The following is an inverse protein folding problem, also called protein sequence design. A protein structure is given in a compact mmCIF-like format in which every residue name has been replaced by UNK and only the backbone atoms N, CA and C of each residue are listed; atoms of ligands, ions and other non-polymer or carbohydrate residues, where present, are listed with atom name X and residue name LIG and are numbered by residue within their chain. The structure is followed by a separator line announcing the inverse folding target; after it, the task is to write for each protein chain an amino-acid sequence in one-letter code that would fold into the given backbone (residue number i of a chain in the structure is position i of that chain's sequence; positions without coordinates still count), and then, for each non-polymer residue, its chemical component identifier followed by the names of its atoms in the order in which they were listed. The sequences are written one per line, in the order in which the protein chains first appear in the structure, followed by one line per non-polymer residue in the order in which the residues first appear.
data_IF_641341700351
#
_entry.id   IF_641341700351
#
_cell.length_a   1.000
_cell.length_b   1.000
_cell.length_c   1.000
_cell.angle_alpha   90.00
_cell.angle_beta   90.00
_cell.angle_gamma   90.00
#
_symmetry.space_group_name_H-M   'P 1'
#
loop_
_entity.id
_entity.type
_entity.pdbx_description
1 polymer ?
#
# COMPACT_ATOMS: atom_id res chain seq x y z
N UNK A 1 44.47 3.03 -0.49
CA UNK A 1 44.78 4.80 -0.73
C UNK A 1 43.33 5.59 -1.63
N UNK A 2 42.49 6.12 -0.66
CA UNK A 2 41.10 6.57 -1.15
C UNK A 2 40.31 6.17 0.05
N UNK A 3 40.65 6.24 0.99
CA UNK A 3 39.27 6.46 2.10
C UNK A 3 38.95 8.03 2.46
N UNK A 4 37.77 8.49 2.02
CA UNK A 4 37.28 9.56 1.99
C UNK A 4 36.85 10.01 3.59
N UNK A 5 37.06 10.92 3.70
CA UNK A 5 37.22 11.82 5.24
C UNK A 5 36.05 11.03 6.74
N UNK A 6 36.63 10.62 7.71
CA UNK A 6 35.75 10.53 8.46
C UNK A 6 34.77 11.39 9.28
N UNK A 7 33.61 10.85 9.54
CA UNK A 7 32.33 11.72 9.99
C UNK A 7 32.10 11.33 11.33
N UNK A 8 32.72 12.39 12.09
CA UNK A 8 32.99 11.94 13.58
C UNK A 8 31.74 12.21 14.09
N UNK A 9 30.69 11.90 14.50
CA UNK A 9 29.58 12.14 15.80
C UNK A 9 29.98 11.22 16.72
N UNK A 10 30.27 11.47 17.95
CA UNK A 10 30.34 11.22 19.10
C UNK A 10 31.45 10.24 19.61
N UNK A 11 30.89 8.94 20.06
CA UNK A 11 31.92 7.45 20.09
C UNK A 11 31.93 6.75 19.31
N UNK A 12 31.22 7.06 17.99
CA UNK A 12 30.81 6.20 16.93
C UNK A 12 31.95 6.78 15.27
N UNK A 13 32.65 5.87 14.73
CA UNK A 13 33.50 6.51 13.57
C UNK A 13 32.82 5.03 12.70
N UNK A 14 32.67 6.42 11.24
CA UNK A 14 31.77 5.73 10.02
C UNK A 14 33.02 5.61 8.92
N UNK A 15 33.20 4.77 8.73
CA UNK A 15 33.96 4.58 7.38
C UNK A 15 33.48 4.15 6.12
N UNK A 16 33.35 4.71 4.97
CA UNK A 16 33.04 4.48 3.41
C UNK A 16 34.33 3.05 2.95
N UNK A 17 33.78 2.19 2.21
CA UNK A 17 34.35 0.75 1.89
C UNK A 17 34.16 1.56 0.74
N UNK A 18 35.32 1.41 0.02
CA UNK A 18 35.60 0.66 -1.31
C UNK A 18 35.10 -0.54 -1.76
N UNK A 19 33.89 -0.75 -2.79
CA UNK A 19 33.66 -1.73 -3.56
C UNK A 19 34.24 -2.70 -4.27
N UNK A 20 35.68 -1.54 -4.71
CA UNK A 20 36.55 -2.69 -5.94
C UNK A 20 37.36 -3.44 -4.50
N UNK A 21 37.51 -3.83 -3.39
CA UNK A 21 37.92 -3.83 -2.21
C UNK A 21 36.90 -5.15 -1.62
N UNK A 22 35.90 -5.74 -2.26
CA UNK A 22 34.66 -6.40 -1.45
C UNK A 22 34.93 -7.62 -1.25
N UNK A 23 36.30 -8.27 -2.17
CA UNK A 23 36.64 -8.94 -1.95
C UNK A 23 37.78 -9.59 -1.07
N UNK A 24 37.87 -8.55 0.06
CA UNK A 24 38.64 -8.77 1.30
C UNK A 24 37.51 -8.49 2.80
N UNK A 25 36.68 -8.13 2.01
CA UNK A 25 35.18 -7.30 3.18
C UNK A 25 35.37 -8.51 4.31
N UNK A 26 35.38 -10.32 3.83
CA UNK A 26 34.96 -11.20 4.96
C UNK A 26 36.22 -11.33 5.31
N UNK A 27 37.46 -11.10 4.90
CA UNK A 27 38.70 -11.31 6.20
C UNK A 27 38.65 -10.16 6.94
N UNK A 28 38.16 -8.98 6.56
CA UNK A 28 37.92 -7.50 7.85
C UNK A 28 37.18 -7.85 8.60
N UNK A 29 35.65 -8.22 8.44
CA UNK A 29 34.54 -8.90 9.52
C UNK A 29 35.22 -9.45 10.35
N UNK A 30 35.56 -10.43 9.89
CA UNK A 30 36.05 -11.81 10.79
C UNK A 30 37.46 -11.17 11.74
N UNK A 31 37.93 -10.65 11.38
CA UNK A 31 39.27 -9.81 11.65
C UNK A 31 38.30 -8.79 13.30
N UNK A 32 37.57 -8.25 12.76
CA UNK A 32 36.70 -7.52 13.67
C UNK A 32 36.02 -8.32 14.55
N UNK A 33 35.70 -9.14 14.11
CA UNK A 33 34.65 -10.45 15.18
C UNK A 33 35.94 -11.08 15.94
N UNK A 34 36.93 -11.24 15.96
CA UNK A 34 38.25 -11.69 16.14
C UNK A 34 38.28 -11.03 17.61
N UNK A 35 38.66 -9.57 16.88
CA UNK A 35 38.55 -8.65 18.52
C UNK A 35 37.89 -8.66 19.19
N UNK A 36 36.59 -8.61 19.11
CA UNK A 36 35.28 -8.46 19.76
C UNK A 36 35.23 -9.25 21.21
N UNK A 37 35.69 -10.79 20.31
CA UNK A 37 35.51 -11.94 21.36
C UNK A 37 36.36 -12.14 22.18
N UNK A 38 37.68 -11.30 21.72
CA UNK A 38 39.06 -11.18 23.28
C UNK A 38 39.02 -10.59 24.24
N UNK A 39 37.84 -9.49 24.22
CA UNK A 39 37.17 -8.81 25.27
C UNK A 39 36.20 -9.30 26.05
N UNK A 40 35.84 -10.42 26.11
CA UNK A 40 35.39 -11.04 27.03
C UNK A 40 35.77 -11.14 28.34
N UNK A 41 35.05 -11.07 29.91
CA UNK A 41 35.75 -10.91 31.35
C UNK A 41 35.88 -12.49 31.28
N UNK A 42 37.28 -13.07 31.02
CA UNK A 42 37.84 -14.00 31.83
C UNK A 42 38.70 -14.84 31.22
N UNK A 43 40.16 -14.02 31.45
CA UNK A 43 41.10 -14.88 31.58
C UNK A 43 42.35 -14.10 31.75
N UNK A 44 42.69 -14.42 33.97
CA UNK A 44 44.02 -13.91 34.20
C UNK A 44 44.82 -14.87 33.49
N UNK A 45 45.97 -14.54 32.88
CA UNK A 45 47.09 -14.76 33.34
C UNK A 45 48.68 -14.39 32.37
N UNK A 46 49.41 -13.80 33.14
CA UNK A 46 50.79 -13.07 32.83
C UNK A 46 51.09 -12.98 31.03
N UNK A 47 51.85 -11.62 31.38
CA UNK A 47 53.08 -11.65 30.83
C UNK A 47 53.30 -11.46 29.54
N UNK A 48 53.26 -10.19 28.53
CA UNK A 48 53.95 -9.06 27.87
C UNK A 48 53.66 -8.30 27.06
N UNK A 49 54.15 -7.27 26.66
CA UNK A 49 54.08 -5.59 26.45
C UNK A 49 53.09 -5.36 25.47
N UNK A 50 52.60 -4.16 25.65
CA UNK A 50 51.89 -3.18 24.70
C UNK A 50 51.26 -3.90 23.55
N UNK A 51 50.55 -3.78 23.54
CA UNK A 51 49.38 -4.03 22.70
C UNK A 51 47.81 -2.89 23.25
N UNK A 52 47.72 -1.67 23.48
CA UNK A 52 46.41 -1.31 23.58
C UNK A 52 45.10 -1.67 22.44
N UNK A 53 44.74 -2.66 22.80
CA UNK A 53 43.48 -3.49 22.40
C UNK A 53 42.30 -2.32 22.24
N UNK A 54 42.37 -1.30 21.63
CA UNK A 54 40.87 -0.61 21.52
C UNK A 54 40.08 -1.34 21.62
N UNK A 55 39.19 -2.00 21.91
CA UNK A 55 37.49 -2.55 22.12
C UNK A 55 36.74 -1.83 21.07
N UNK A 56 36.52 -2.72 19.83
CA UNK A 56 35.40 -2.50 19.11
C UNK A 56 34.53 -3.29 19.97
N UNK A 57 33.39 -2.36 20.68
CA UNK A 57 32.36 -2.96 21.36
C UNK A 57 31.12 -3.03 20.25
N UNK A 58 30.46 -2.68 19.51
CA UNK A 58 29.37 -3.40 18.38
C UNK A 58 30.20 -2.16 16.92
N UNK A 59 29.82 -2.87 16.12
CA UNK A 59 30.13 -2.68 14.41
C UNK A 59 28.31 -2.58 13.88
N UNK A 60 28.39 -1.97 12.94
CA UNK A 60 27.45 -1.92 11.72
C UNK A 60 27.36 -1.75 10.65
N UNK A 61 27.15 -2.72 9.45
CA UNK A 61 27.02 -2.43 7.91
C UNK A 61 26.03 -1.92 7.84
N UNK A 62 25.40 -0.82 6.92
CA UNK A 62 24.65 -0.04 6.17
C UNK A 62 25.03 -0.42 4.67
N UNK A 63 24.33 -1.12 4.02
CA UNK A 63 24.58 -0.50 2.53
C UNK A 63 23.53 0.14 1.92
N UNK A 64 23.67 1.56 1.49
CA UNK A 64 22.87 2.32 0.46
C UNK A 64 22.61 1.80 -0.46
N UNK A 65 20.58 1.33 0.21
CA UNK A 65 19.47 1.13 -0.14
C UNK A 65 19.27 1.68 -1.38
N UNK A 66 18.09 1.39 -2.91
CA UNK A 66 17.56 2.40 -3.32
C UNK A 66 16.99 3.54 -2.37
N UNK A 67 16.14 3.02 -1.16
CA UNK A 67 15.12 3.24 -0.47
C UNK A 67 15.94 4.76 0.50
N UNK A 68 17.24 3.60 1.46
CA UNK A 68 17.67 5.32 1.96
C UNK A 68 18.58 6.66 1.06
N UNK A 69 18.49 5.93 -0.06
CA UNK A 69 19.07 6.89 -1.16
C UNK A 69 17.82 7.97 -1.22
N UNK A 70 16.93 7.41 -1.44
CA UNK A 70 16.01 8.34 -1.89
C UNK A 70 15.12 8.76 -0.66
N UNK A 71 15.39 8.85 0.45
CA UNK A 71 15.39 9.10 1.57
C UNK A 71 16.38 10.26 1.87
N UNK A 72 17.69 10.32 2.01
CA UNK A 72 18.57 11.16 1.89
C UNK A 72 18.20 12.05 0.64
N UNK A 73 17.61 11.80 -0.41
CA UNK A 73 17.75 12.97 -1.16
C UNK A 73 16.15 13.94 -0.89
N UNK A 74 15.52 12.91 0.04
CA UNK A 74 14.18 13.51 0.10
C UNK A 74 14.34 14.78 1.79
N UNK A 75 15.54 14.69 2.30
CA UNK A 75 16.03 15.48 3.45
C UNK A 75 15.74 14.83 4.69
N UNK A 76 15.31 13.78 5.31
CA UNK A 76 15.26 12.60 6.01
C UNK A 76 16.60 12.05 6.89
N UNK A 77 17.03 12.40 7.43
CA UNK A 77 18.16 11.95 8.54
C UNK A 77 17.36 10.96 9.48
N UNK A 78 17.78 9.84 9.01
CA UNK A 78 17.17 8.20 9.85
C UNK A 78 18.03 7.98 10.92
N UNK A 79 17.84 8.67 12.28
CA UNK A 79 18.53 8.24 13.07
C UNK A 79 17.65 6.61 14.00
N UNK A 80 18.37 5.60 13.94
CA UNK A 80 18.75 4.41 13.95
C UNK A 80 19.12 4.46 15.69
N UNK A 81 18.48 4.75 16.76
CA UNK A 81 18.76 4.47 18.26
C UNK A 81 16.98 4.58 19.15
N UNK A 82 16.72 3.91 19.33
CA UNK A 82 15.98 3.07 20.41
C UNK A 82 15.03 2.01 20.24
N UNK A 83 16.44 1.24 21.22
CA UNK A 83 15.79 -0.37 21.96
C UNK A 83 17.26 -0.94 22.24
N UNK A 84 17.75 -0.48 23.44
CA UNK A 84 16.90 -1.62 24.98
C UNK A 84 17.40 -0.91 26.12
N UNK A 85 16.35 -0.90 26.91
CA UNK A 85 16.52 -1.15 28.28
C UNK A 85 15.24 -0.92 28.91
N UNK A 86 14.74 -1.81 30.01
CA UNK A 86 13.44 -1.53 30.59
C UNK A 86 14.27 -1.84 32.23
N UNK A 87 14.16 -0.61 32.73
CA UNK A 87 13.28 -0.84 34.40
C UNK A 87 13.03 0.54 35.23
N UNK A 88 11.71 0.81 35.59
CA UNK A 88 11.71 1.20 37.38
C UNK A 88 11.20 2.33 37.25
N UNK A 89 9.61 3.18 37.15
CA UNK A 89 9.70 3.53 38.58
C UNK A 89 8.14 3.99 38.48
N UNK A 90 7.52 3.44 39.62
CA UNK A 90 6.00 3.38 39.64
C UNK A 90 6.16 5.24 39.90
N UNK A 91 4.65 5.49 39.00
CA UNK A 91 3.76 6.44 40.24
C UNK A 91 1.96 6.17 39.19
N UNK A 92 1.29 5.53 40.06
CA UNK A 92 0.04 5.59 40.17
C UNK A 92 -0.77 6.80 39.93
N UNK A 93 -1.62 7.05 38.85
CA UNK A 93 -2.91 7.88 38.99
C UNK A 93 -4.29 6.89 38.74
N UNK A 94 -4.84 7.05 39.07
CA UNK A 94 -6.46 6.14 39.72
C UNK A 94 -7.38 6.82 38.98
N UNK A 95 -8.52 6.99 38.01
CA UNK A 95 -9.23 6.07 37.95
C UNK A 95 -10.36 6.87 37.16
N UNK A 96 -11.47 5.88 36.41
CA UNK A 96 -12.67 5.53 36.33
C UNK A 96 -13.58 4.63 36.17
N UNK A 97 -14.77 4.01 36.50
CA UNK A 97 -15.24 2.94 36.01
C UNK A 97 -16.36 3.17 35.05
N UNK A 98 -16.77 2.27 33.96
CA UNK A 98 -17.46 1.73 32.75
C UNK A 98 -18.68 1.72 33.47
N UNK A 99 -20.38 1.47 32.77
CA UNK A 99 -20.69 0.30 32.38
C UNK A 99 -21.45 -0.06 30.91
N UNK A 100 -21.39 -1.15 31.13
CA UNK A 100 -21.83 -1.77 29.80
C UNK A 100 -23.01 -1.91 28.72
N UNK A 101 -23.12 -1.88 27.75
CA UNK A 101 -24.18 -3.07 26.46
C UNK A 101 -25.41 -2.51 27.07
N UNK A 102 -26.20 -2.77 25.71
CA UNK A 102 -27.11 -3.60 25.41
C UNK A 102 -27.72 -3.57 23.80
N UNK A 103 -27.53 -4.87 23.00
CA UNK A 103 -28.65 -5.06 22.30
C UNK A 103 -29.28 -4.80 21.09
N UNK A 104 -29.45 -5.75 20.29
CA UNK A 104 -29.72 -5.54 18.62
C UNK A 104 -31.42 -5.57 18.26
N UNK A 105 -31.34 -5.08 16.88
CA UNK A 105 -32.86 -5.74 16.28
C UNK A 105 -33.87 -4.37 15.29
N UNK A 106 -33.97 -4.44 14.52
CA UNK A 106 -34.16 -3.14 13.32
C UNK A 106 -35.92 -2.41 13.46
N UNK A 107 -36.14 -1.27 13.05
CA UNK A 107 -36.78 -0.82 12.99
C UNK A 107 -36.74 -0.22 11.39
N UNK A 108 -37.44 -0.82 10.34
CA UNK A 108 -37.98 -0.01 9.46
C UNK A 108 -39.06 0.83 9.77
N UNK A 109 -38.98 2.35 9.11
CA UNK A 109 -40.07 2.91 8.62
C UNK A 109 -39.61 4.23 8.21
N UNK A 110 -39.57 4.94 6.91
CA UNK A 110 -40.10 5.79 5.96
C UNK A 110 -38.83 7.39 5.97
N UNK A 111 -38.97 7.01 5.01
CA UNK A 111 -37.98 8.51 4.39
C UNK A 111 -38.89 9.69 4.78
N UNK A 112 -37.43 11.05 6.08
CA UNK A 112 -37.84 12.02 5.40
C UNK A 112 -37.27 12.81 4.81
N UNK A 113 -38.01 13.87 4.09
CA UNK A 113 -38.19 14.79 3.33
C UNK A 113 -36.20 15.28 3.23
N UNK A 114 -36.21 15.44 1.59
CA UNK A 114 -35.03 16.37 1.27
C UNK A 114 -35.07 17.64 1.40
N UNK A 115 -34.56 18.48 2.59
CA UNK A 115 -34.31 19.55 2.65
C UNK A 115 -33.56 20.10 3.24
N UNK A 116 -32.08 20.61 3.30
CA UNK A 116 -30.78 21.22 3.52
C UNK A 116 -29.90 21.50 3.08
N UNK A 117 -29.64 20.87 1.91
CA UNK A 117 -28.17 21.14 1.06
C UNK A 117 -27.94 22.64 0.48
N UNK A 118 -28.90 23.60 0.80
CA UNK A 118 -28.53 24.90 0.18
C UNK A 118 -27.49 26.26 1.10
N UNK A 119 -27.26 25.69 2.35
CA UNK A 119 -26.45 26.52 3.37
C UNK A 119 -25.32 26.47 3.18
N UNK A 120 -24.70 24.92 2.69
CA UNK A 120 -23.34 24.52 3.03
C UNK A 120 -22.66 24.91 1.69
N UNK A 121 -23.46 24.74 0.81
CA UNK A 121 -22.86 25.35 -0.51
C UNK A 121 -22.37 26.63 -0.55
N UNK A 122 -23.78 27.71 -0.42
CA UNK A 122 -23.48 29.19 0.09
C UNK A 122 -22.14 29.55 0.79
N UNK A 123 -21.92 28.71 2.35
CA UNK A 123 -20.64 28.64 3.28
C UNK A 123 -19.34 28.45 2.18
N UNK A 124 -18.90 27.78 1.07
CA UNK A 124 -17.99 27.56 0.55
C UNK A 124 -17.80 28.42 -0.72
N UNK A 125 -18.89 29.24 -1.49
CA UNK A 125 -18.85 29.98 -1.97
C UNK A 125 -18.29 31.02 -1.77
N UNK A 126 -18.86 31.59 -0.45
CA UNK A 126 -18.38 32.79 0.17
C UNK A 126 -17.04 32.70 1.16
N UNK A 127 -16.59 31.17 1.11
CA UNK A 127 -15.00 31.60 2.04
C UNK A 127 -14.40 31.27 0.62
N UNK A 128 -14.26 31.32 -0.60
CA UNK A 128 -13.48 31.05 -1.79
C UNK A 128 -13.85 32.33 -2.20
N UNK A 129 -15.09 32.96 -2.39
CA UNK A 129 -15.07 34.78 -2.34
C UNK A 129 -14.04 35.39 -1.33
N UNK A 130 -13.77 35.05 0.03
CA UNK A 130 -12.93 36.05 0.74
C UNK A 130 -11.73 35.32 0.37
N UNK A 131 -11.58 34.33 -0.02
CA UNK A 131 -9.83 34.07 0.42
C UNK A 131 -9.42 34.92 -1.54
N UNK A 132 -10.11 34.95 -2.66
CA UNK A 132 -9.99 35.68 -3.73
C UNK A 132 -9.72 37.27 -3.28
N UNK A 133 -10.64 37.74 -2.68
CA UNK A 133 -10.72 39.18 -2.40
C UNK A 133 -9.11 39.39 -1.47
N UNK A 134 -8.55 38.62 -0.64
CA UNK A 134 -7.44 38.93 0.32
C UNK A 134 -6.60 39.20 -0.81
N UNK A 135 -6.81 37.89 -1.30
CA UNK A 135 -5.35 37.84 -2.97
C UNK A 135 -5.60 39.03 -3.67
N UNK A 136 -6.96 39.41 -4.24
CA UNK A 136 -7.02 40.42 -5.04
C UNK A 136 -6.22 41.55 -4.14
N UNK A 137 -6.75 42.16 -2.85
CA UNK A 137 -6.66 43.43 -1.72
C UNK A 137 -5.45 43.27 -1.86
N UNK A 138 -4.31 42.03 -1.55
CA UNK A 138 -3.30 42.19 -1.11
C UNK A 138 -2.05 42.24 -2.62
N UNK A 139 -2.77 41.81 -3.87
CA UNK A 139 -2.03 42.23 -4.99
C UNK A 139 -2.21 43.54 -5.70
N UNK A 140 -3.82 44.38 -5.08
CA UNK A 140 -3.98 45.58 -5.40
C UNK A 140 -3.44 46.62 -4.59
N UNK A 141 -2.62 46.34 -3.40
CA UNK A 141 -1.56 46.98 -2.52
C UNK A 141 -0.27 47.04 -2.83
N UNK A 142 0.08 45.82 -3.60
CA UNK A 142 1.40 45.76 -4.19
C UNK A 142 1.39 46.37 -5.40
N UNK A 143 0.75 46.46 -5.95
CA UNK A 143 0.41 47.30 -7.42
C UNK A 143 0.51 48.64 -6.68
N UNK A 144 -0.24 49.24 -6.05
CA UNK A 144 -0.31 50.86 -5.40
C UNK A 144 1.34 50.89 -4.80
N UNK A 145 1.74 49.90 -3.88
CA UNK A 145 2.92 50.36 -3.48
C UNK A 145 3.90 50.52 -4.38
N UNK A 146 4.00 49.63 -5.80
CA UNK A 146 4.90 50.03 -6.99
C UNK A 146 4.17 51.24 -7.71
N UNK A 147 2.93 51.69 -7.44
CA UNK A 147 2.90 53.44 -7.76
C UNK A 147 3.20 54.65 -7.09
N UNK A 148 3.46 54.17 -5.58
CA UNK A 148 3.98 54.90 -4.89
C UNK A 148 5.22 55.22 -4.66
N UNK A 149 6.12 54.54 -5.20
CA UNK A 149 7.57 54.39 -5.33
C UNK A 149 7.74 54.92 -6.93
N UNK A 150 6.97 55.64 -7.38
CA UNK A 150 7.21 56.56 -8.73
C UNK A 150 6.95 57.87 -8.89
N UNK A 151 7.53 58.21 -8.34
CA UNK A 151 7.49 60.12 -8.65
C UNK A 151 7.61 60.27 -9.70
N UNK A 152 7.58 59.29 -10.70
CA UNK A 152 7.50 59.93 -12.30
C UNK A 152 6.10 59.60 -12.85
N UNK A 153 4.97 60.12 -12.32
CA UNK A 153 3.42 59.94 -12.70
C UNK A 153 3.66 60.89 -14.21
N UNK A 154 4.07 61.72 -14.65
CA UNK A 154 3.79 62.12 -15.39
C UNK A 154 4.61 61.87 -17.03
N UNK A 155 5.81 60.99 -17.20
CA UNK A 155 6.02 60.09 -18.17
C UNK A 155 4.68 59.27 -18.51
N UNK A 156 4.51 58.32 -17.84
CA UNK A 156 3.98 57.13 -17.45
C UNK A 156 2.39 56.90 -18.50
N UNK A 157 1.40 58.09 -18.00
CA UNK A 157 0.63 58.37 -19.10
C UNK A 157 0.52 58.78 -20.79
N UNK A 158 1.75 59.46 -21.17
CA UNK A 158 1.99 59.82 -22.57
C UNK A 158 3.12 58.98 -22.93
N UNK A 159 3.74 58.03 -22.28
CA UNK A 159 5.00 57.14 -23.01
C UNK A 159 4.26 56.55 -24.10
N UNK A 160 4.94 56.21 -25.77
CA UNK A 160 4.92 55.84 -26.83
C UNK A 160 4.58 53.90 -26.30
N UNK A 161 5.62 53.70 -25.52
CA UNK A 161 5.85 52.50 -24.64
C UNK A 161 4.42 51.89 -24.78
N UNK A 162 3.65 52.86 -23.19
CA UNK A 162 2.21 51.75 -23.01
C UNK A 162 1.00 52.01 -23.90
N UNK A 163 1.22 53.06 -25.05
CA UNK A 163 0.58 52.72 -26.18
C UNK A 163 0.73 51.44 -27.06
N UNK A 164 2.08 51.07 -26.95
CA UNK A 164 2.00 49.79 -27.58
C UNK A 164 2.23 48.75 -27.25
N UNK A 165 2.35 49.08 -25.60
CA UNK A 165 1.93 47.43 -24.74
C UNK A 165 0.57 47.28 -24.68
N UNK A 166 -0.10 48.56 -24.40
CA UNK A 166 -2.00 48.30 -24.41
C UNK A 166 -2.51 47.83 -25.97
N UNK A 167 -1.48 48.41 -27.13
CA UNK A 167 -2.08 47.77 -28.17
C UNK A 167 -1.54 46.06 -28.71
N UNK A 168 -0.06 45.84 -28.10
CA UNK A 168 0.09 44.38 -27.86
C UNK A 168 -0.90 43.41 -27.19
N UNK A 169 -1.56 43.65 -25.77
CA UNK A 169 -2.55 43.30 -24.79
C UNK A 169 -3.89 43.21 -25.57
N UNK A 170 -4.23 44.44 -26.41
CA UNK A 170 -5.64 44.66 -27.29
C UNK A 170 -5.53 43.56 -28.72
N UNK A 171 -4.21 43.37 -29.18
CA UNK A 171 -4.08 42.64 -30.37
C UNK A 171 -3.68 41.11 -29.83
N UNK A 172 -3.83 40.84 -28.83
CA UNK A 172 -3.22 39.43 -28.05
C UNK A 172 -4.86 38.57 -27.56
N UNK A 173 -5.71 40.10 -26.90
CA UNK A 173 -7.24 39.79 -27.03
C UNK A 173 -7.84 39.50 -27.99
N UNK A 174 -7.89 40.05 -29.24
CA UNK A 174 -8.27 39.94 -30.27
C UNK A 174 -8.16 38.53 -30.94
N UNK A 175 -6.93 38.14 -30.74
CA UNK A 175 -6.21 36.91 -31.39
C UNK A 175 -6.91 35.51 -29.98
N UNK A 176 -6.78 36.22 -28.91
CA UNK A 176 -7.65 34.90 -28.37
C UNK A 176 -9.24 35.04 -28.34
N UNK A 177 -10.05 35.92 -28.98
CA UNK A 177 -11.23 35.66 -28.96
C UNK A 177 -11.48 35.13 -30.05
N UNK A 178 -10.87 35.42 -31.01
CA UNK A 178 -11.04 34.68 -32.28
C UNK A 178 -10.53 33.30 -32.74
N UNK A 179 -9.55 32.93 -31.59
CA UNK A 179 -9.37 31.53 -31.80
C UNK A 179 -10.00 30.48 -30.87
N UNK A 180 -11.26 30.46 -30.29
CA UNK A 180 -11.93 30.16 -29.14
C UNK A 180 -11.86 28.88 -28.50
N UNK A 181 -11.47 28.18 -29.90
CA UNK A 181 -11.35 26.67 -30.02
C UNK A 181 -9.76 25.93 -28.85
N UNK A 182 -9.07 26.52 -29.84
CA UNK A 182 -7.62 26.67 -29.04
C UNK A 182 -7.68 27.28 -27.38
N UNK A 183 -8.39 28.43 -26.70
CA UNK A 183 -8.54 28.40 -25.72
C UNK A 183 -9.60 27.55 -24.82
N UNK A 184 -10.54 27.15 -25.80
CA UNK A 184 -11.28 26.03 -24.53
C UNK A 184 -10.99 24.43 -24.14
N UNK A 185 -10.19 24.70 -25.48
CA UNK A 185 -9.38 23.26 -25.40
C UNK A 185 -8.18 22.91 -24.15
N UNK A 186 -7.25 24.52 -24.09
CA UNK A 186 -6.44 24.48 -23.57
C UNK A 186 -6.63 24.73 -21.95
N UNK A 187 -8.01 25.28 -21.95
CA UNK A 187 -8.12 25.49 -20.13
C UNK A 187 -9.07 24.18 -19.94
N UNK A 188 -9.98 23.31 -20.92
CA UNK A 188 -11.04 22.47 -20.68
C UNK A 188 -10.06 20.77 -20.46
N UNK A 189 -9.20 20.95 -21.49
CA UNK A 189 -7.87 19.64 -20.69
C UNK A 189 -7.17 19.78 -19.75
N UNK A 190 -6.68 20.71 -18.94
CA UNK A 190 -6.33 20.52 -17.33
C UNK A 190 -7.66 20.12 -16.09
N UNK A 191 -8.54 21.17 -17.09
CA UNK A 191 -10.00 20.81 -16.26
C UNK A 191 -10.50 19.44 -16.11
N UNK A 192 -10.42 18.92 -17.12
CA UNK A 192 -10.61 17.28 -17.13
C UNK A 192 -9.77 16.31 -16.74
N UNK A 193 -8.47 16.68 -16.85
CA UNK A 193 -7.69 15.98 -16.20
C UNK A 193 -7.59 15.93 -14.48
N UNK A 194 -7.54 17.41 -14.23
CA UNK A 194 -7.73 17.80 -12.79
C UNK A 194 -9.01 17.05 -12.02
N UNK A 195 -9.86 17.01 -12.86
CA UNK A 195 -11.34 16.40 -12.01
C UNK A 195 -10.87 14.81 -12.18
N UNK A 196 -10.35 14.44 -13.28
CA UNK A 196 -10.44 12.63 -13.07
C UNK A 196 -8.95 12.49 -12.00
N UNK A 197 -8.29 13.20 -12.10
CA UNK A 197 -7.57 12.63 -11.11
C UNK A 197 -8.05 12.78 -9.36
N UNK A 198 -8.57 13.72 -9.19
CA UNK A 198 -9.75 14.17 -7.78
C UNK A 198 -10.78 13.14 -7.58
N UNK A 199 -11.26 12.82 -8.53
CA UNK A 199 -12.30 11.21 -8.85
C UNK A 199 -11.40 9.99 -8.08
N UNK A 200 -10.45 9.92 -9.15
CA UNK A 200 -9.11 8.89 -8.84
C UNK A 200 -9.12 8.65 -6.96
N UNK A 201 -8.36 9.51 -6.50
CA UNK A 201 -8.18 9.72 -5.34
C UNK A 201 -9.13 9.38 -4.06
N UNK A 202 -10.69 9.38 -4.75
CA UNK A 202 -11.83 9.36 -4.44
C UNK A 202 -12.35 8.00 -4.10
N UNK A 203 -11.85 7.55 -5.17
CA UNK A 203 -11.74 6.02 -5.44
C UNK A 203 -11.45 5.12 -4.82
N UNK A 204 -10.50 5.81 -4.40
CA UNK A 204 -9.30 4.55 -3.08
C UNK A 204 -10.20 4.02 -2.19
N UNK A 205 -9.96 2.71 -1.63
CA UNK A 205 -10.58 2.23 -0.25
C UNK A 205 -10.19 3.09 0.41
N UNK A 206 -11.41 3.30 1.46
CA UNK A 206 -11.44 3.36 3.08
C UNK A 206 -10.14 2.64 3.95
N UNK A 207 -9.66 3.41 4.77
CA UNK A 207 -8.43 2.69 5.23
C UNK A 207 -9.31 2.34 6.57
N UNK A 208 -10.29 2.00 6.64
CA UNK A 208 -10.96 1.62 8.06
C UNK A 208 -11.39 0.25 7.32
N UNK A 209 -10.79 -1.07 7.44
CA UNK A 209 -10.77 -2.04 6.73
C UNK A 209 -12.10 -3.27 7.78
N UNK A 210 -13.36 -2.96 7.57
CA UNK A 210 -14.14 -3.79 7.74
C UNK A 210 -13.98 -5.04 8.35
N UNK A 211 -14.75 -5.63 9.66
CA UNK A 211 -14.72 -7.07 10.09
C UNK A 211 -14.87 -7.89 8.88
N UNK A 212 -13.83 -9.33 8.98
CA UNK A 212 -14.73 -10.17 7.52
C UNK A 212 -14.69 -11.50 8.79
N UNK A 213 -16.22 -11.76 8.48
CA UNK A 213 -16.67 -13.29 9.58
C UNK A 213 -16.09 -14.30 8.40
N UNK A 214 -15.15 -15.39 9.22
CA UNK A 214 -14.48 -16.49 7.94
C UNK A 214 -16.08 -17.65 8.35
N UNK A 215 -16.41 -17.23 7.03
CA UNK A 215 -17.65 -17.96 6.58
C UNK A 215 -17.46 -18.62 4.96
N UNK A 216 -17.68 -19.60 5.03
CA UNK A 216 -17.99 -19.99 3.36
C UNK A 216 -19.37 -19.65 2.63
N UNK A 217 -20.56 -19.41 2.95
CA UNK A 217 -21.10 -18.53 2.15
C UNK A 217 -20.84 -17.55 1.17
N UNK A 218 -19.92 -16.56 1.10
CA UNK A 218 -18.75 -15.65 0.37
C UNK A 218 -18.48 -16.80 -0.90
N UNK A 219 -18.52 -18.05 -0.94
CA UNK A 219 -17.60 -18.57 -1.83
C UNK A 219 -18.80 -19.74 -2.76
N UNK A 220 -18.59 -19.34 -4.08
CA UNK A 220 -19.77 -19.85 -5.19
C UNK A 220 -21.21 -19.58 -4.65
N UNK A 221 -21.32 -18.27 -4.61
CA UNK A 221 -22.48 -17.25 -4.25
C UNK A 221 -23.99 -17.66 -5.24
N UNK A 222 -23.45 -17.64 -6.61
CA UNK A 222 -24.40 -18.65 -7.25
C UNK A 222 -24.50 -19.87 -7.53
N UNK A 223 -24.20 -20.42 -6.70
CA UNK A 223 -24.29 -22.17 -6.47
C UNK A 223 -25.73 -22.23 -5.60
N UNK A 224 -27.24 -22.40 -5.70
CA UNK A 224 -28.56 -22.74 -4.96
C UNK A 224 -28.35 -23.62 -4.61
N UNK A 225 -28.53 -23.81 -3.43
CA UNK A 225 -29.07 -24.91 -2.67
C UNK A 225 -28.48 -24.91 -1.38
N UNK A 226 -28.06 -24.10 -0.31
CA UNK A 226 -28.19 -24.53 1.17
C UNK A 226 -26.72 -23.70 2.33
N UNK A 227 -26.85 -22.02 2.04
CA UNK A 227 -26.06 -21.02 2.45
C UNK A 227 -24.85 -20.85 1.70
N UNK A 228 -24.35 -20.76 0.60
CA UNK A 228 -23.47 -20.97 0.12
C UNK A 228 -22.04 -21.41 0.25
N UNK A 229 -20.92 -21.77 -0.31
CA UNK A 229 -20.05 -22.74 -0.18
C UNK A 229 -19.78 -23.62 -1.38
N UNK A 230 -18.72 -24.05 -1.73
CA UNK A 230 -18.18 -25.37 -2.82
C UNK A 230 -18.51 -26.45 -2.38
N UNK A 231 -17.58 -27.36 -3.21
CA UNK A 231 -17.73 -28.61 -3.26
C UNK A 231 -16.05 -28.42 -2.28
N UNK A 232 -16.37 -29.56 -1.01
CA UNK A 232 -15.31 -29.59 -0.29
C UNK A 232 -14.39 -31.35 -0.14
N UNK A 233 -13.57 -30.87 -1.17
CA UNK A 233 -12.98 -32.72 -1.03
C UNK A 233 -12.66 -33.01 0.39
N UNK A 234 -13.00 -33.88 0.70
CA UNK A 234 -12.96 -35.16 1.69
C UNK A 234 -12.35 -36.19 1.90
N UNK A 235 -11.62 -36.93 2.85
CA UNK A 235 -11.32 -38.30 2.43
C UNK A 235 -12.64 -38.92 3.98
N UNK A 236 -13.06 -39.90 3.18
CA UNK A 236 -14.16 -40.53 3.98
C UNK A 236 -13.75 -41.74 4.34
N UNK A 237 -12.46 -42.37 3.91
CA UNK A 237 -11.93 -43.42 4.88
C UNK A 237 -11.90 -44.21 6.20
N UNK A 238 -11.87 -43.32 6.83
CA UNK A 238 -12.46 -44.00 8.57
C UNK A 238 -13.77 -44.03 8.62
N UNK A 239 -14.19 -44.33 9.50
CA UNK A 239 -15.34 -43.88 10.27
C UNK A 239 -15.41 -42.84 10.82
N UNK A 240 -15.05 -42.15 11.54
CA UNK A 240 -15.07 -40.66 12.44
C UNK A 240 -14.75 -39.68 11.26
N UNK A 241 -14.07 -39.95 10.08
CA UNK A 241 -14.27 -38.44 9.21
C UNK A 241 -15.94 -38.83 8.47
N UNK A 242 -16.63 -40.00 8.29
CA UNK A 242 -17.87 -40.04 7.99
C UNK A 242 -19.04 -39.13 8.87
N UNK A 243 -18.55 -39.50 9.86
CA UNK A 243 -19.14 -38.67 10.97
C UNK A 243 -19.21 -37.50 11.21
N UNK A 244 -18.14 -36.68 10.99
CA UNK A 244 -17.69 -35.42 11.14
C UNK A 244 -18.42 -34.97 9.99
N UNK A 245 -18.08 -35.47 8.83
CA UNK A 245 -18.67 -35.08 7.55
C UNK A 245 -20.13 -34.83 7.93
N UNK A 246 -20.92 -35.40 8.02
CA UNK A 246 -22.27 -34.91 8.32
C UNK A 246 -22.92 -33.80 9.06
N UNK A 247 -21.77 -33.69 10.20
CA UNK A 247 -22.19 -32.30 10.76
C UNK A 247 -21.40 -30.96 10.09
N UNK A 248 -21.00 -31.12 8.85
CA UNK A 248 -20.59 -30.02 8.61
C UNK A 248 -21.40 -29.19 7.64
N UNK A 249 -21.68 -27.86 8.03
CA UNK A 249 -22.37 -27.04 6.95
C UNK A 249 -21.49 -25.74 6.82
N UNK A 250 -22.62 -25.50 5.34
CA UNK A 250 -21.75 -24.31 4.82
C UNK A 250 -21.12 -25.36 2.98
N UNK A 251 -21.54 -26.03 3.15
CA UNK A 251 -20.90 -26.76 1.56
C UNK A 251 -21.13 -28.09 1.16
N UNK A 252 -21.24 -28.57 0.25
CA UNK A 252 -20.99 -30.65 0.07
C UNK A 252 -19.97 -31.11 0.25
N UNK A 253 -19.94 -32.23 0.59
CA UNK A 253 -18.49 -32.93 0.89
C UNK A 253 -18.34 -33.97 -0.22
N UNK A 254 -17.56 -33.64 -0.94
CA UNK A 254 -17.14 -33.95 -1.91
C UNK A 254 -15.91 -35.58 -1.60
N UNK A 255 -16.75 -36.56 -2.17
CA UNK A 255 -15.73 -37.91 -1.50
C UNK A 255 -14.61 -38.16 -2.13
N UNK A 256 -13.60 -38.29 -1.92
CA UNK A 256 -11.93 -38.44 -2.65
C UNK A 256 -12.18 -39.79 -3.26
N UNK A 257 -12.06 -39.76 -4.84
CA UNK A 257 -11.81 -40.52 -5.34
C UNK A 257 -10.64 -41.13 -6.05
N UNK A 258 -10.48 -42.45 -6.48
CA UNK A 258 -9.08 -43.15 -6.55
C UNK A 258 -8.73 -41.98 -8.16
N UNK A 259 -7.34 -41.28 -8.61
CA UNK A 259 -6.84 -40.90 -9.23
C UNK A 259 -5.98 -41.50 -10.40
N UNK A 260 -6.79 -41.04 -11.90
CA UNK A 260 -5.48 -41.58 -12.68
C UNK A 260 -4.17 -41.17 -13.00
N UNK A 261 -4.21 -39.91 -12.43
CA UNK A 261 -3.51 -39.00 -12.00
C UNK A 261 -2.47 -39.31 -11.14
N UNK A 262 -0.54 -39.53 -11.63
CA UNK A 262 0.27 -39.63 -10.27
C UNK A 262 0.90 -38.77 -10.71
N UNK A 263 2.04 -38.21 -9.44
CA UNK A 263 3.38 -37.06 -9.49
C UNK A 263 4.15 -37.90 -10.61
N UNK A 264 5.12 -37.51 -10.73
CA UNK A 264 6.17 -37.78 -11.58
C UNK A 264 7.34 -37.95 -10.10
N UNK A 265 7.85 -39.31 -10.49
CA UNK A 265 8.55 -39.80 -9.16
C UNK A 265 7.94 -40.28 -8.49
N UNK A 266 6.55 -40.84 -8.45
CA UNK A 266 5.94 -41.63 -7.43
C UNK A 266 6.12 -42.17 -6.55
N UNK A 267 7.44 -42.95 -6.29
CA UNK A 267 7.82 -42.94 -5.42
C UNK A 267 8.76 -43.02 -4.38
N UNK A 268 9.68 -41.61 -4.53
CA UNK A 268 10.19 -40.57 -4.33
C UNK A 268 9.19 -39.29 -3.50
N UNK A 269 7.97 -38.96 -4.20
CA UNK A 269 6.82 -38.25 -3.94
C UNK A 269 5.92 -38.86 -2.34
N UNK A 270 5.79 -40.18 -2.48
CA UNK A 270 5.70 -41.03 -1.62
C UNK A 270 6.63 -41.19 -0.20
N UNK A 271 7.80 -41.37 -0.59
CA UNK A 271 8.79 -41.21 0.85
C UNK A 271 8.91 -39.80 1.23
N UNK A 272 8.38 -38.99 0.58
CA UNK A 272 8.71 -37.72 0.70
C UNK A 272 7.44 -36.70 2.08
N UNK A 273 6.07 -37.34 1.30
CA UNK A 273 4.75 -37.72 2.42
C UNK A 273 4.75 -38.23 3.55
N UNK A 274 5.64 -39.68 3.46
CA UNK A 274 5.63 -40.48 4.87
C UNK A 274 6.50 -40.15 5.95
N UNK A 275 7.33 -38.84 5.14
CA UNK A 275 9.09 -38.03 5.91
C UNK A 275 7.79 -37.26 6.40
N UNK A 276 7.28 -36.15 5.68
CA UNK A 276 6.61 -35.45 6.21
C UNK A 276 5.29 -35.34 7.44
N UNK A 277 4.19 -36.27 6.82
CA UNK A 277 2.95 -36.89 7.68
C UNK A 277 3.16 -37.84 8.22
N UNK A 278 4.12 -39.01 8.35
CA UNK A 278 3.99 -40.79 9.05
C UNK A 278 3.27 -41.28 7.61
N UNK A 279 3.28 -42.71 8.11
CA UNK A 279 3.21 -43.47 7.30
C UNK A 279 1.66 -43.63 7.18
N UNK A 280 0.73 -42.99 8.06
CA UNK A 280 -0.55 -43.38 7.72
C UNK A 280 -1.07 -41.71 7.05
N UNK A 281 -0.79 -40.84 7.44
CA UNK A 281 -1.03 -39.24 6.90
C UNK A 281 -0.78 -39.46 5.52
N UNK A 282 0.69 -39.65 5.69
CA UNK A 282 1.48 -39.17 4.11
C UNK A 282 0.75 -39.80 3.03
N UNK A 283 0.43 -41.42 2.67
CA UNK A 283 0.14 -41.54 1.55
C UNK A 283 -1.15 -41.03 1.08
N UNK A 284 -2.23 -41.04 2.23
CA UNK A 284 -3.88 -40.13 1.96
C UNK A 284 -3.31 -38.80 1.49
N UNK A 285 -2.83 -37.78 2.48
CA UNK A 285 -2.50 -36.65 1.61
C UNK A 285 -1.86 -36.73 0.04
N UNK A 286 -1.12 -37.74 -0.13
CA UNK A 286 -0.60 -37.50 -1.44
C UNK A 286 -1.27 -38.13 -2.48
N UNK A 287 -2.49 -39.03 -2.06
CA UNK A 287 -3.78 -39.38 -3.10
C UNK A 287 -4.79 -38.39 -2.96
N UNK A 288 -4.96 -37.46 -2.20
CA UNK A 288 -5.44 -36.19 -2.15
C UNK A 288 -5.17 -35.16 -3.25
N UNK A 289 -4.09 -34.89 -2.65
CA UNK A 289 -3.26 -33.79 -4.10
C UNK A 289 -3.07 -34.49 -5.19
N UNK A 290 -2.67 -35.83 -5.32
CA UNK A 290 -3.20 -36.51 -6.94
C UNK A 290 -4.79 -35.71 -7.31
N UNK A 291 -5.69 -36.53 -6.39
CA UNK A 291 -7.01 -36.17 -7.04
C UNK A 291 -7.63 -35.01 -7.35
N UNK A 292 -6.70 -33.56 -6.44
CA UNK A 292 -7.29 -32.39 -6.15
C UNK A 292 -6.36 -31.91 -7.67
N UNK A 293 -5.25 -32.41 -8.20
CA UNK A 293 -4.64 -32.04 -9.48
C UNK A 293 -5.59 -32.64 -10.82
N UNK A 294 -6.07 -34.33 -10.52
CA UNK A 294 -6.61 -34.54 -11.69
C UNK A 294 -8.03 -33.77 -11.71
N UNK A 295 -8.76 -33.28 -10.83
CA UNK A 295 -9.98 -33.18 -10.60
C UNK A 295 -10.45 -31.53 -10.31
N UNK A 296 -9.02 -30.71 -10.92
CA UNK A 296 -9.20 -29.35 -10.78
C UNK A 296 -9.79 -28.91 -12.09
N UNK A 297 -9.78 -29.39 -13.27
CA UNK A 297 -10.88 -28.82 -14.55
C UNK A 297 -12.41 -29.80 -14.63
N UNK A 298 -12.04 -30.58 -13.45
CA UNK A 298 -13.74 -31.64 -14.01
C UNK A 298 -14.97 -30.79 -13.52
N UNK A 299 -14.51 -29.79 -12.76
CA UNK A 299 -15.97 -29.22 -12.02
C UNK A 299 -15.91 -27.45 -11.95
N UNK A 300 -16.86 -26.94 -12.60
CA UNK A 300 -16.92 -25.56 -13.28
C UNK A 300 -16.58 -25.02 -11.59
N UNK A 301 -17.26 -25.26 -10.80
CA UNK A 301 -17.56 -24.36 -9.33
C UNK A 301 -15.61 -24.85 -8.45
N UNK A 302 -16.02 -23.28 -7.87
CA UNK A 302 -14.37 -23.19 -7.18
C UNK A 302 -14.18 -23.69 -6.13
N UNK A 303 -13.33 -24.40 -5.94
CA UNK A 303 -12.70 -25.26 -4.85
C UNK A 303 -11.73 -24.45 -3.69
N UNK A 304 -11.70 -23.86 -2.75
CA UNK A 304 -11.28 -23.30 -1.48
C UNK A 304 -10.49 -23.99 -0.68
N UNK A 305 -11.17 -25.47 -0.18
CA UNK A 305 -9.94 -25.95 0.89
C UNK A 305 -10.49 -27.64 0.37
N UNK A 306 -9.61 -28.28 0.76
CA UNK A 306 -9.57 -29.83 1.09
C UNK A 306 -9.52 -30.09 2.45
N UNK A 307 -10.13 -31.58 2.72
CA UNK A 307 -10.12 -32.20 4.51
C UNK A 307 -9.47 -33.49 4.47
N UNK A 308 -8.47 -33.49 5.30
CA UNK A 308 -8.00 -35.22 5.23
C UNK A 308 -7.92 -35.11 6.93
N UNK A 309 -8.95 -36.45 7.30
CA UNK A 309 -8.88 -36.48 9.02
C UNK A 309 -8.37 -37.89 9.06
N UNK A 310 -7.17 -38.25 10.02
CA UNK A 310 -6.25 -38.75 10.40
C UNK A 310 -7.71 -40.00 11.41
N UNK A 311 -7.69 -41.11 11.74
CA UNK A 311 -8.27 -42.16 12.84
C UNK A 311 -8.54 -41.31 14.09
N UNK A 312 -9.36 -41.69 15.46
CA UNK A 312 -9.15 -41.37 16.35
C UNK A 312 -8.02 -41.67 17.49
N UNK A 313 -7.59 -41.08 17.71
CA UNK A 313 -6.47 -41.67 19.02
C UNK A 313 -6.98 -41.88 19.93
N UNK A 314 -6.40 -42.49 20.65
CA UNK A 314 -6.86 -43.69 21.89
C UNK A 314 -7.26 -42.73 23.04
N UNK A 315 -6.86 -41.54 23.06
CA UNK A 315 -7.42 -40.46 24.23
C UNK A 315 -8.71 -39.82 24.13
N UNK A 316 -9.40 -40.24 22.21
CA UNK A 316 -10.26 -39.80 21.86
C UNK A 316 -10.20 -38.46 21.38
N UNK A 317 -8.58 -37.97 20.71
CA UNK A 317 -8.07 -36.54 20.01
C UNK A 317 -8.54 -36.92 18.49
N UNK A 318 -9.07 -35.67 17.95
CA UNK A 318 -9.03 -36.03 16.72
C UNK A 318 -8.44 -35.26 15.75
N UNK A 319 -7.20 -35.62 14.71
CA UNK A 319 -6.28 -34.66 13.77
C UNK A 319 -7.23 -34.49 12.52
N UNK A 320 -6.53 -33.61 12.08
CA UNK A 320 -7.06 -33.20 10.43
C UNK A 320 -6.26 -32.39 10.03
N UNK A 321 -6.29 -32.34 8.78
CA UNK A 321 -5.48 -31.49 7.91
C UNK A 321 -6.34 -31.04 6.85
N UNK A 322 -5.96 -29.48 6.41
CA UNK A 322 -6.98 -28.53 5.93
C UNK A 322 -5.81 -28.63 4.65
N UNK A 323 -6.06 -28.72 3.05
CA UNK A 323 -5.74 -28.57 2.28
C UNK A 323 -6.30 -27.24 1.86
N UNK A 324 -5.92 -25.95 2.30
CA UNK A 324 -6.52 -24.38 1.81
C UNK A 324 -6.01 -24.21 0.41
N UNK A 325 -7.04 -23.20 -0.79
CA UNK A 325 -6.41 -23.17 -1.65
C UNK A 325 -6.08 -21.45 -1.53
N UNK A 326 -4.83 -21.41 -2.03
CA UNK A 326 -4.15 -19.71 -1.81
C UNK A 326 -4.66 -18.55 -2.36
N UNK A 327 -5.92 -18.98 -3.70
CA UNK A 327 -6.19 -17.94 -4.41
C UNK A 327 -7.16 -17.08 -3.71
N UNK A 328 -7.54 -17.49 -2.61
CA UNK A 328 -8.30 -17.11 -1.42
C UNK A 328 -7.79 -16.37 -0.49
N UNK A 329 -7.19 -15.50 -0.18
CA UNK A 329 -6.43 -14.93 1.26
C UNK A 329 -7.00 -15.92 2.72
N UNK A 330 -8.06 -15.70 2.61
CA UNK A 330 -9.03 -16.45 4.24
C UNK A 330 -9.44 -17.66 4.04
N UNK A 331 -9.19 -18.49 2.83
CA UNK A 331 -9.32 -20.11 3.14
C UNK A 331 -8.80 -20.89 4.03
N UNK A 332 -7.43 -20.59 4.55
CA UNK A 332 -7.15 -21.15 5.47
C UNK A 332 -8.00 -21.23 7.16
N UNK A 333 -8.01 -20.28 7.68
CA UNK A 333 -8.61 -19.82 8.60
C UNK A 333 -10.28 -20.45 8.74
N UNK A 334 -10.82 -20.03 7.56
CA UNK A 334 -12.08 -20.36 7.35
C UNK A 334 -12.42 -21.45 7.43
N UNK A 335 -11.88 -22.62 6.81
CA UNK A 335 -11.73 -24.15 6.75
C UNK A 335 -11.78 -24.89 8.13
N UNK A 336 -10.02 -24.11 8.23
CA UNK A 336 -10.29 -24.50 10.12
C UNK A 336 -11.38 -24.00 10.91
N UNK A 337 -11.97 -22.70 10.84
CA UNK A 337 -13.32 -22.79 11.36
C UNK A 337 -14.70 -23.71 10.98
N UNK A 338 -14.47 -24.13 9.97
CA UNK A 338 -15.68 -24.95 9.04
C UNK A 338 -15.69 -26.02 10.29
N UNK A 339 -14.21 -26.88 10.31
CA UNK A 339 -13.85 -27.91 10.56
C UNK A 339 -14.22 -28.22 12.16
N UNK A 340 -13.57 -27.43 12.97
CA UNK A 340 -14.22 -26.81 14.81
C UNK A 340 -15.48 -26.70 14.77
N UNK A 341 -16.16 -26.18 14.15
CA UNK A 341 -17.59 -26.17 14.12
C UNK A 341 -18.15 -27.59 13.79
N UNK A 342 -17.82 -28.23 13.37
CA UNK A 342 -18.48 -29.24 12.95
C UNK A 342 -17.72 -30.53 13.87
N UNK A 343 -16.75 -30.62 13.96
CA UNK A 343 -16.39 -31.55 15.16
C UNK A 343 -17.06 -30.82 16.78
N UNK A 344 -17.00 -29.90 16.58
CA UNK A 344 -18.47 -29.42 18.32
C UNK A 344 -19.80 -29.85 17.84
N UNK A 345 -19.95 -29.70 17.05
CA UNK A 345 -21.66 -30.03 16.93
C UNK A 345 -21.47 -31.70 16.81
N UNK A 346 -20.80 -32.26 16.07
CA UNK A 346 -20.69 -33.82 17.27
C UNK A 346 -20.19 -34.23 18.44
N UNK A 347 -19.38 -33.81 18.89
CA UNK A 347 -19.14 -33.43 20.17
C UNK A 347 -20.26 -33.24 21.06
N UNK A 348 -21.13 -32.23 20.72
CA UNK A 348 -22.49 -31.51 21.59
C UNK A 348 -23.89 -32.59 20.87
N UNK A 349 -23.97 -32.91 19.98
CA UNK A 349 -24.58 -33.53 19.29
C UNK A 349 -26.04 -32.66 19.12
N UNK A 350 -25.64 -31.34 18.91
CA UNK A 350 -26.35 -30.22 18.91
C UNK A 350 -26.33 -29.27 17.90
N UNK A 351 -26.49 -29.50 16.32
CA UNK A 351 -26.44 -29.14 15.17
C UNK A 351 -26.48 -27.53 14.81
N UNK A 352 -26.87 -27.17 16.18
CA UNK A 352 -27.24 -25.27 15.96
C UNK A 352 -26.03 -24.69 16.88
N UNK A 353 -24.93 -25.64 17.62
CA UNK A 353 -23.69 -24.81 18.12
C UNK A 353 -22.37 -24.68 16.46
N UNK A 354 -22.36 -23.50 16.98
CA UNK A 354 -21.14 -22.87 15.79
C UNK A 354 -20.19 -22.19 16.42
N UNK A 355 -19.01 -22.03 16.11
CA UNK A 355 -18.03 -21.23 16.15
C UNK A 355 -17.98 -19.99 15.38
N UNK A 356 -17.65 -18.82 15.70
CA UNK A 356 -17.71 -17.58 14.62
C UNK A 356 -16.33 -16.96 15.02
N UNK A 357 -15.80 -17.33 14.18
CA UNK A 357 -13.74 -16.51 13.86
C UNK A 357 -14.27 -15.25 13.08
N UNK A 358 -13.95 -14.01 13.21
CA UNK A 358 -13.60 -13.13 12.37
C UNK A 358 -12.40 -12.14 12.83
N UNK A 359 -12.23 -11.90 11.56
CA UNK A 359 -10.89 -11.36 11.40
C UNK A 359 -11.22 -9.70 11.27
N UNK A 360 -10.38 -8.69 12.20
CA UNK A 360 -10.84 -7.41 12.42
C UNK A 360 -9.44 -6.86 12.65
N UNK A 361 -9.16 -5.63 12.13
CA UNK A 361 -7.95 -5.30 11.56
C UNK A 361 -7.78 -4.42 12.99
N UNK A 362 -6.90 -4.21 13.82
CA UNK A 362 -6.39 -2.94 14.43
C UNK A 362 -6.52 -1.82 13.87
N UNK A 363 -6.73 -0.90 15.18
CA UNK A 363 -6.86 0.70 14.47
C UNK A 363 -5.49 0.93 14.02
N UNK A 364 -5.70 1.87 12.88
CA UNK A 364 -3.70 2.31 12.65
C UNK A 364 -3.40 3.30 13.22
N UNK A 365 -2.20 2.64 13.47
CA UNK A 365 -1.20 3.83 14.22
C UNK A 365 -1.41 5.50 13.46
N UNK A 366 -0.66 6.61 14.56
CA UNK A 366 -0.60 8.25 14.39
C UNK A 366 0.07 7.52 12.86
N UNK A 367 1.41 7.05 13.14
CA UNK A 367 2.59 7.17 11.69
C UNK A 367 2.20 6.73 11.11
N UNK A 368 0.93 5.73 10.43
CA UNK A 368 0.46 5.08 9.40
C UNK A 368 0.01 6.01 9.04
N UNK A 369 -1.35 6.41 9.47
CA UNK A 369 -2.15 7.76 9.09
C UNK A 369 -1.20 8.71 8.56
N UNK A 370 -0.41 9.17 9.04
CA UNK A 370 0.51 10.26 8.68
C UNK A 370 1.46 10.21 7.07
N UNK A 371 1.91 8.78 6.83
CA UNK A 371 2.60 8.06 6.00
C UNK A 371 1.06 8.01 5.04
N UNK A 372 -0.13 7.61 5.18
CA UNK A 372 -1.31 7.66 3.73
C UNK A 372 -1.26 9.01 3.65
N UNK A 373 -1.36 10.28 4.71
CA UNK A 373 -1.55 11.35 4.35
C UNK A 373 -0.85 11.95 3.33
N UNK A 374 0.56 11.65 3.58
CA UNK A 374 1.50 12.12 3.07
C UNK A 374 1.53 11.76 1.62
N UNK A 375 1.62 10.17 1.27
CA UNK A 375 0.86 9.42 -0.33
C UNK A 375 -0.19 9.76 -0.61
N UNK A 376 -0.85 10.93 -0.15
CA UNK A 376 -1.98 11.31 -0.79
C UNK A 376 -2.14 12.90 -1.48
N UNK A 377 -1.25 13.46 -0.40
CA UNK A 377 -1.08 14.74 -1.10
C UNK A 377 0.32 14.48 -2.35
N UNK A 378 1.03 14.06 -1.97
CA UNK A 378 1.66 13.88 -3.14
C UNK A 378 0.78 13.55 -4.16
N UNK A 379 0.45 12.33 -4.41
CA UNK A 379 -0.47 12.06 -5.77
C UNK A 379 -1.18 13.18 -5.93
N UNK A 380 -1.71 14.28 -5.41
CA UNK A 380 -2.39 15.31 -5.31
C UNK A 380 -1.53 16.56 -6.26
N UNK A 381 -0.75 16.27 -6.01
CA UNK A 381 0.79 17.02 -6.26
C UNK A 381 1.23 16.96 -8.28
N UNK A 382 1.31 15.76 -7.70
CA UNK A 382 1.52 14.94 -9.70
C UNK A 382 0.13 15.29 -10.20
N UNK A 383 -0.81 14.66 -9.57
CA UNK A 383 -1.82 15.17 -10.89
C UNK A 383 -1.84 17.21 -11.24
N UNK A 384 -1.60 17.47 -9.76
CA UNK A 384 -1.57 18.96 -10.28
C UNK A 384 -0.80 19.34 -11.62
N UNK A 385 0.45 18.87 -11.44
CA UNK A 385 1.40 18.96 -11.94
C UNK A 385 1.81 18.07 -13.58
N UNK A 386 1.18 17.31 -13.43
CA UNK A 386 -0.13 16.97 -14.88
C UNK A 386 -0.67 18.48 -16.19
N UNK A 387 -1.72 18.61 -15.01
CA UNK A 387 -2.65 19.21 -15.59
C UNK A 387 -2.14 20.70 -15.68
N UNK A 388 -1.48 21.32 -15.15
CA UNK A 388 -0.81 22.75 -14.95
C UNK A 388 0.59 22.76 -16.23
N UNK A 389 1.36 21.57 -16.51
CA UNK A 389 2.46 21.59 -17.86
C UNK A 389 1.56 21.91 -19.00
N UNK A 390 0.05 21.56 -19.29
CA UNK A 390 -0.06 21.80 -20.89
C UNK A 390 -0.41 23.28 -20.35
N UNK A 391 -0.75 24.21 -19.30
CA UNK A 391 -0.54 25.57 -19.79
C UNK A 391 0.20 26.31 -20.41
N UNK A 392 2.03 26.35 -19.84
CA UNK A 392 3.03 26.54 -20.80
C UNK A 392 2.52 26.49 -22.39
N UNK A 393 2.69 24.78 -22.48
CA UNK A 393 2.49 24.73 -23.70
C UNK A 393 1.98 24.85 -24.67
N UNK A 394 0.72 25.47 -24.52
CA UNK A 394 -0.16 26.25 -24.98
C UNK A 394 0.32 27.43 -25.84
N UNK A 395 0.62 28.23 -24.37
CA UNK A 395 1.72 29.43 -25.15
C UNK A 395 2.81 29.32 -26.63
N UNK A 396 3.17 28.07 -26.04
CA UNK A 396 4.79 27.69 -26.59
C UNK A 396 4.28 28.03 -28.92
N UNK A 397 3.14 27.00 -28.35
CA UNK A 397 2.62 27.08 -29.69
C UNK A 397 2.12 27.97 -30.34
N UNK A 398 1.22 29.19 -29.90
CA UNK A 398 0.98 30.40 -30.31
C UNK A 398 2.38 31.45 -30.47
N UNK A 399 3.10 30.73 -29.68
CA UNK A 399 4.43 31.70 -30.22
C UNK A 399 4.92 31.69 -31.46
N UNK A 400 5.18 30.11 -31.46
CA UNK A 400 5.86 29.58 -32.70
C UNK A 400 5.33 30.19 -33.89
N UNK A 401 3.96 29.93 -33.75
CA UNK A 401 2.73 30.18 -35.05
C UNK A 401 3.23 31.47 -35.31
N UNK A 402 3.15 32.54 -34.53
CA UNK A 402 3.70 34.23 -34.52
C UNK A 402 5.34 34.46 -35.35
N UNK A 403 6.40 33.43 -34.75
CA UNK A 403 7.14 33.64 -35.84
C UNK A 403 7.40 33.31 -37.02
N UNK A 404 6.69 32.29 -37.34
CA UNK A 404 6.52 31.27 -38.54
C UNK A 404 6.06 32.35 -39.14
N UNK A 405 4.28 33.11 -38.68
CA UNK A 405 4.14 34.03 -39.88
C UNK A 405 4.28 35.75 -40.23
N UNK A 406 5.55 35.63 -38.74
CA UNK A 406 6.23 37.20 -39.07
C UNK A 406 7.71 36.76 -40.14
N UNK A 407 8.12 35.54 -40.19
CA UNK A 407 9.37 35.03 -40.75
C UNK A 407 8.94 34.66 -42.11
N UNK A 408 7.35 34.38 -42.73
CA UNK A 408 7.20 33.97 -44.08
C UNK A 408 6.64 35.45 -44.54
N UNK A 409 6.62 36.64 -43.73
CA UNK A 409 6.16 38.06 -44.15
C UNK A 409 7.66 38.72 -44.59
N UNK A 410 8.87 38.15 -43.80
CA UNK A 410 9.69 38.87 -44.09
C UNK A 410 11.14 38.24 -45.35
N UNK A 411 10.89 36.77 -45.49
CA UNK A 411 11.36 36.20 -46.27
C UNK A 411 10.80 35.76 -47.85
N UNK A 412 9.46 36.01 -47.50
CA UNK A 412 8.56 36.10 -48.85
C UNK A 412 8.55 36.83 -49.83
N UNK A 413 9.22 37.99 -49.76
CA UNK A 413 9.52 39.38 -50.40
C UNK A 413 10.83 39.08 -51.29
N UNK A 414 11.92 38.82 -50.22
CA UNK A 414 12.91 38.58 -50.28
C UNK A 414 13.14 37.33 -51.50
N UNK A 415 12.37 36.08 -51.28
CA UNK A 415 12.75 35.05 -52.54
C UNK A 415 11.79 35.50 -53.44
N UNK A 416 10.69 36.14 -53.40
CA UNK A 416 9.77 36.41 -54.33
C UNK A 416 10.67 38.03 -55.70
N UNK A 417 11.72 38.83 -54.75
CA UNK A 417 12.56 39.74 -55.47
C UNK A 417 13.76 39.17 -55.83
N UNK A 418 14.08 38.39 -55.89
CA UNK A 418 15.09 36.98 -56.67
C UNK A 418 16.78 37.97 -55.83
N UNK A 419 16.25 38.72 -54.45
CA UNK A 419 17.58 39.14 -53.77
C UNK A 419 18.29 37.90 -53.28
N UNK A 420 19.11 36.64 -54.19
CA UNK A 420 20.11 35.53 -53.10
C UNK A 420 21.29 36.19 -53.99
#
# INVERSE_FOLDING_TARGET
MGSDLPQQVGTEISFKLPLASSSSFESMFREIEGCMTRSGPNLESEGSEHNHSLGIESYGISVTTLEEVFLRVAGCDYNETECIDEKKTLALHDSVVSPACHNYAPKNVVLPKLCGSYKVIGVIFATIGSACSLFFDAVLSFLRFLSMQCCCCCFLVRSTFWQHCKALFIKRAISARRDRKTIVFQLLIPAIFLLFGLVLLKLKPHPDQQSITFTTSYFNPLLSGGGGGGPIPFDLSWPISNKVAQFVKGGWIQKLKPSTYRFPESEKALSDAIEAAGPTLGPVLLSMSEYLMSSFNESYQSRYGGIVMDNQNDDGSLGYTVLHNSSCQHAAPTYINLMNSAILRLATLNENMTIRARNHPLPQTKSQHLQRHDLDAFAVVFVLSIAFSFIPASFAVSIVKHYLEKWMKLIYPMIIVGEF
#
